data_IF_127131265406
#
_entry.id   IF_127131265406
#
_cell.length_a   1.000
_cell.length_b   1.000
_cell.length_c   1.000
_cell.angle_alpha   90.00
_cell.angle_beta   90.00
_cell.angle_gamma   90.00
#
_symmetry.space_group_name_H-M   'P 1'
#
loop_
_entity.id
_entity.type
_entity.pdbx_description
1 polymer ?
#
# COMPACT_ATOMS: atom_id res chain seq x y z
N UNK A 1 4.38 17.30 -18.65
CA UNK A 1 3.95 17.88 -17.21
C UNK A 1 3.99 16.49 -16.23
N UNK A 2 5.07 16.33 -15.34
CA UNK A 2 5.32 15.25 -14.29
C UNK A 2 4.61 15.26 -13.53
N UNK A 3 3.77 13.77 -13.38
CA UNK A 3 2.47 13.47 -12.47
C UNK A 3 3.27 13.63 -10.90
N UNK A 4 3.75 13.81 -10.53
CA UNK A 4 4.87 14.25 -9.08
C UNK A 4 4.17 16.04 -8.81
N UNK A 5 4.04 16.62 -10.24
CA UNK A 5 3.89 18.12 -9.97
C UNK A 5 2.18 17.59 -9.51
N UNK A 6 1.42 17.15 -10.32
CA UNK A 6 -0.21 17.25 -9.86
C UNK A 6 -0.33 16.71 -8.33
N UNK A 7 -1.18 17.62 -8.35
CA UNK A 7 -2.27 17.67 -6.90
C UNK A 7 -2.85 16.09 -7.64
N UNK A 8 -2.94 15.68 -5.21
CA UNK A 8 -3.46 14.28 -5.71
C UNK A 8 -5.48 14.22 -5.76
N UNK A 9 -5.64 15.26 -5.47
CA UNK A 9 -7.10 14.80 -6.05
C UNK A 9 -7.63 15.04 -7.58
N UNK A 10 -6.17 15.55 -8.38
CA UNK A 10 -6.53 15.40 -10.04
C UNK A 10 -6.21 13.79 -10.33
N UNK A 11 -4.93 13.33 -9.64
CA UNK A 11 -4.45 12.03 -9.83
C UNK A 11 -5.74 10.96 -9.68
N UNK A 12 -6.42 11.35 -8.16
CA UNK A 12 -7.57 10.27 -7.76
C UNK A 12 -8.77 10.18 -8.87
N UNK A 13 -9.37 11.39 -8.61
CA UNK A 13 -10.46 11.55 -9.96
C UNK A 13 -10.11 10.64 -11.32
N UNK A 14 -8.85 10.64 -11.95
CA UNK A 14 -8.59 9.78 -13.12
C UNK A 14 -8.24 8.32 -12.86
N UNK A 15 -8.14 8.22 -11.11
CA UNK A 15 -7.89 6.90 -11.21
C UNK A 15 -8.86 5.56 -10.58
N UNK A 16 -9.94 6.28 -10.68
CA UNK A 16 -11.42 4.73 -10.72
C UNK A 16 -11.08 4.07 -9.82
N UNK A 17 -11.42 4.11 -8.36
CA UNK A 17 -11.32 2.93 -7.35
C UNK A 17 -11.90 2.12 -7.66
N UNK A 18 -11.41 0.86 -6.86
CA UNK A 18 -12.46 -0.16 -6.81
C UNK A 18 -13.26 -0.44 -6.06
N UNK A 19 -14.48 -0.62 -5.44
CA UNK A 19 -15.30 -1.20 -4.61
C UNK A 19 -14.91 -2.09 -3.92
N UNK A 20 -15.56 -1.66 -2.41
CA UNK A 20 -15.25 -2.84 -1.38
C UNK A 20 -16.01 -3.66 -1.50
N UNK A 21 -17.27 -4.11 -2.19
CA UNK A 21 -18.21 -5.67 -2.61
C UNK A 21 -17.30 -6.50 -3.28
N UNK A 22 -16.27 -5.54 -3.99
CA UNK A 22 -15.25 -6.69 -5.05
C UNK A 22 -14.16 -7.39 -4.51
N UNK A 23 -13.53 -7.29 -3.44
CA UNK A 23 -12.49 -7.47 -2.41
C UNK A 23 -13.02 -9.10 -1.36
N UNK A 24 -12.59 -9.95 -1.97
CA UNK A 24 -12.52 -11.24 -1.42
C UNK A 24 -12.42 -11.94 0.23
N UNK A 25 -13.29 -11.74 0.84
CA UNK A 25 -13.90 -11.95 2.48
C UNK A 25 -12.52 -12.45 3.07
N UNK A 26 -10.94 -13.39 2.01
CA UNK A 26 -9.98 -13.63 2.78
C UNK A 26 -9.10 -12.66 3.09
N UNK A 27 -9.35 -11.69 1.41
CA UNK A 27 -8.49 -10.17 1.64
C UNK A 27 -9.16 -9.69 2.34
N UNK A 28 -10.26 -9.06 2.62
CA UNK A 28 -10.81 -8.42 3.97
C UNK A 28 -10.34 -8.85 5.19
N UNK A 29 -10.44 -9.96 5.31
CA UNK A 29 -10.10 -10.05 6.56
C UNK A 29 -8.22 -10.22 7.15
N UNK A 30 -7.54 -10.53 6.40
CA UNK A 30 -6.14 -9.63 7.02
C UNK A 30 -5.62 -8.59 6.29
N UNK A 31 -6.61 -7.72 5.70
CA UNK A 31 -6.31 -6.44 5.10
C UNK A 31 -7.38 -5.30 5.24
N UNK A 32 -7.91 -5.23 5.90
CA UNK A 32 -9.32 -4.42 5.94
C UNK A 32 -9.12 -4.00 7.31
N UNK A 33 -9.14 -2.47 7.71
CA UNK A 33 -8.73 -2.01 9.01
C UNK A 33 -10.24 -2.47 9.95
N UNK A 34 -11.59 -2.72 9.09
CA UNK A 34 -12.48 -3.14 9.89
C UNK A 34 -12.76 -4.87 10.46
N UNK A 35 -11.77 -5.24 10.32
CA UNK A 35 -11.27 -6.83 10.67
C UNK A 35 -10.87 -7.19 11.87
N UNK A 36 -11.47 -7.35 12.88
CA UNK A 36 -10.81 -8.19 13.99
C UNK A 36 -9.79 -8.82 14.28
N UNK A 37 -9.25 -9.61 13.02
CA UNK A 37 -7.87 -10.43 12.60
C UNK A 37 -6.98 -9.83 12.14
N UNK A 38 -7.33 -8.54 11.47
CA UNK A 38 -6.54 -7.43 9.97
C UNK A 38 -5.06 -7.55 10.78
N UNK A 39 -4.49 -7.93 9.75
CA UNK A 39 -3.05 -7.64 9.92
C UNK A 39 -2.44 -6.17 10.13
N UNK A 40 -1.22 -5.72 10.93
CA UNK A 40 -0.33 -4.65 11.15
C UNK A 40 -0.24 -4.47 9.78
N UNK A 41 -0.92 -2.73 9.29
CA UNK A 41 -0.72 -2.21 7.80
C UNK A 41 -1.58 -2.15 7.35
N UNK A 42 -2.74 -3.04 8.10
CA UNK A 42 -4.30 -3.18 7.30
C UNK A 42 -4.42 -1.50 6.95
N UNK A 43 -5.46 -1.19 5.96
CA UNK A 43 -5.68 0.30 5.26
C UNK A 43 -7.19 0.18 4.58
N UNK A 44 -7.46 0.94 4.85
CA UNK A 44 -9.15 1.68 4.27
C UNK A 44 -8.30 1.87 2.62
N UNK A 45 -9.41 1.05 1.72
CA UNK A 45 -9.08 1.25 0.32
C UNK A 45 -9.02 2.89 -0.14
N UNK A 46 -9.53 3.94 0.46
CA UNK A 46 -9.16 5.27 -0.09
C UNK A 46 -7.92 5.47 0.26
N UNK A 47 -7.22 5.11 1.30
CA UNK A 47 -6.05 5.15 1.96
C UNK A 47 -5.16 4.56 1.12
N UNK A 48 -5.38 3.28 0.40
CA UNK A 48 -4.77 2.04 -0.29
C UNK A 48 -4.62 2.87 -1.20
N UNK A 49 -5.38 3.07 -2.31
CA UNK A 49 -5.89 4.36 -3.41
C UNK A 49 -4.44 5.15 -3.47
N UNK A 50 -4.69 6.60 -2.34
CA UNK A 50 -3.76 7.10 -1.59
C UNK A 50 -2.32 6.59 -1.75
N UNK A 51 -2.05 5.38 -1.27
CA UNK A 51 -0.84 4.97 -1.02
C UNK A 51 -0.13 4.51 -2.65
N UNK A 52 -1.14 4.10 -3.74
CA UNK A 52 -0.83 3.38 -4.85
C UNK A 52 -0.28 4.88 -5.61
N UNK A 53 -0.85 6.10 -5.49
CA UNK A 53 -1.06 7.66 -6.08
C UNK A 53 0.65 8.42 -5.16
N UNK A 54 0.75 7.68 -4.65
CA UNK A 54 2.00 8.65 -3.29
C UNK A 54 3.16 7.68 -3.97
N UNK A 55 3.12 6.65 -4.13
CA UNK A 55 4.37 5.46 -4.38
C UNK A 55 4.90 5.54 -5.83
N UNK A 56 3.31 5.96 -6.88
CA UNK A 56 3.40 5.90 -8.10
C UNK A 56 3.28 4.54 -8.99
N UNK A 57 2.82 3.54 -8.04
CA UNK A 57 2.48 2.46 -8.64
C UNK A 57 1.05 1.98 -8.71
N UNK A 58 1.27 1.16 -9.76
CA UNK A 58 -0.18 0.68 -10.39
C UNK A 58 -1.22 -0.51 -9.60
N UNK A 59 -2.08 -1.16 -10.31
CA UNK A 59 -2.67 -2.53 -9.82
C UNK A 59 -2.52 -3.95 -10.31
N UNK A 60 -1.17 -3.84 -10.79
CA UNK A 60 -0.76 -5.15 -11.37
C UNK A 60 -0.29 -5.96 -9.86
N UNK A 61 0.13 -7.03 -9.58
CA UNK A 61 -0.03 -8.16 -8.66
C UNK A 61 1.04 -7.67 -7.88
N UNK A 62 2.19 -6.92 -8.39
CA UNK A 62 3.65 -6.87 -8.55
C UNK A 62 3.32 -5.42 -7.45
N UNK A 63 2.55 -4.55 -7.98
CA UNK A 63 2.86 -3.03 -7.68
C UNK A 63 1.65 -3.51 -6.83
N UNK A 64 1.04 -3.98 -5.78
CA UNK A 64 -0.13 -4.62 -5.13
C UNK A 64 0.73 -5.15 -3.80
N UNK A 65 1.92 -5.67 -4.52
CA UNK A 65 2.37 -6.65 -3.45
C UNK A 65 3.67 -5.56 -2.90
N UNK A 66 4.47 -4.78 -3.35
CA UNK A 66 4.93 -3.67 -3.05
C UNK A 66 3.93 -2.38 -2.16
N UNK A 67 2.79 -2.46 -2.21
CA UNK A 67 2.10 -1.45 -1.48
C UNK A 67 1.71 -2.23 -0.37
N UNK A 68 1.36 -3.30 -0.28
CA UNK A 68 1.51 -4.23 1.06
C UNK A 68 2.47 -4.37 1.57
N UNK A 69 3.58 -4.45 1.09
CA UNK A 69 5.16 -4.42 1.56
C UNK A 69 5.60 -3.42 2.31
N UNK A 70 5.09 -2.38 1.88
CA UNK A 70 5.46 -0.86 2.35
C UNK A 70 4.52 -0.60 3.54
N UNK A 71 2.69 -0.82 3.75
CA UNK A 71 1.93 -0.56 4.75
C UNK A 71 1.96 -1.30 5.43
N UNK A 72 2.57 -2.68 5.48
CA UNK A 72 3.03 -3.41 6.64
C UNK A 72 4.35 -2.99 6.95
N UNK A 73 5.20 -2.58 6.55
CA UNK A 73 6.44 -2.76 7.18
C UNK A 73 6.43 -1.29 8.30
N UNK A 74 5.44 -0.31 7.11
CA UNK A 74 5.73 1.07 7.86
C UNK A 74 4.47 1.32 9.17
N UNK A 75 3.76 0.21 9.56
CA UNK A 75 3.29 0.17 10.89
C UNK A 75 4.14 -0.42 11.67
N UNK A 76 4.63 0.35 12.82
CA UNK A 76 6.07 -0.08 14.05
C UNK A 76 4.88 -1.60 14.70
N UNK A 77 4.19 -1.96 14.84
CA UNK A 77 3.47 -2.99 14.88
C UNK A 77 3.75 -4.49 14.27
N UNK A 78 4.42 -4.41 13.03
CA UNK A 78 4.29 -5.18 12.06
C UNK A 78 5.73 -6.14 12.45
N UNK A 79 5.77 -7.45 12.90
CA UNK A 79 6.61 -8.09 13.25
C UNK A 79 6.76 -9.64 12.42
N UNK A 80 8.05 -10.34 12.19
CA UNK A 80 7.95 -11.17 11.11
C UNK A 80 7.21 -12.37 11.57
N UNK A 81 6.39 -12.84 12.06
CA UNK A 81 5.32 -13.21 12.16
C UNK A 81 3.85 -12.95 11.23
N UNK A 82 3.93 -11.73 11.36
CA UNK A 82 2.70 -10.86 10.90
C UNK A 82 3.42 -11.30 9.20
N UNK A 83 4.07 -10.67 8.46
CA UNK A 83 4.64 -11.29 7.48
C UNK A 83 4.60 -12.51 6.75
N UNK A 84 5.09 -13.66 7.60
CA UNK A 84 5.02 -14.91 7.56
C UNK A 84 3.75 -15.33 7.16
N UNK A 85 2.73 -14.97 8.27
CA UNK A 85 0.92 -15.07 7.97
C UNK A 85 0.79 -14.60 6.43
N UNK A 86 0.99 -13.05 6.12
CA UNK A 86 0.74 -12.99 4.96
C UNK A 86 1.06 -13.68 3.64
N UNK A 87 2.28 -14.19 3.71
CA UNK A 87 2.94 -14.57 2.73
C UNK A 87 2.42 -16.12 2.25
N UNK A 88 2.17 -16.78 3.12
CA UNK A 88 1.37 -17.91 3.59
C UNK A 88 -0.16 -17.82 2.66
N UNK A 89 -0.95 -16.67 3.17
CA UNK A 89 -1.76 -16.95 3.07
C UNK A 89 -2.28 -15.93 1.18
N UNK A 90 -1.66 -15.19 1.39
CA UNK A 90 -1.30 -14.22 -0.51
C UNK A 90 -0.65 -15.24 -1.26
N UNK A 91 -0.45 -16.40 -1.10
CA UNK A 91 0.38 -17.80 -1.79
C UNK A 91 -0.65 -18.70 -2.20
N UNK A 92 -1.52 -19.19 -1.14
CA UNK A 92 -2.09 -20.57 -1.05
C UNK A 92 -3.77 -20.15 -0.93
N UNK A 93 -4.36 -19.39 -0.15
CA UNK A 93 -5.58 -18.97 0.12
C UNK A 93 -6.20 -18.27 -0.88
N UNK A 94 -5.85 -17.26 -0.94
CA UNK A 94 -6.40 -15.98 -1.92
C UNK A 94 -6.47 -16.27 -3.46
N UNK A 95 -7.73 -16.24 -3.62
CA UNK A 95 -8.37 -16.30 -4.83
C UNK A 95 -7.20 -15.82 -6.17
N UNK A 96 -7.53 -16.26 -7.35
CA UNK A 96 -6.36 -16.37 -8.65
C UNK A 96 -6.07 -14.95 -8.69
N UNK A 97 -6.96 -13.56 -8.95
CA UNK A 97 -6.68 -12.63 -9.03
C UNK A 97 -5.89 -11.92 -8.04
N UNK A 98 -5.70 -11.94 -6.97
CA UNK A 98 -4.70 -11.86 -5.78
C UNK A 98 -3.61 -12.33 -5.57
N UNK A 99 -3.85 -13.82 -6.18
CA UNK A 99 -3.10 -14.36 -5.45
C UNK A 99 -1.34 -14.44 -5.66
N UNK A 100 -0.58 -14.36 -4.70
CA UNK A 100 0.95 -14.01 -4.90
C UNK A 100 1.69 -15.19 -5.10
N UNK A 101 2.83 -14.89 -6.30
CA UNK A 101 3.65 -15.76 -6.54
C UNK A 101 5.17 -15.29 -6.14
N UNK A 102 6.25 -16.43 -6.26
CA UNK A 102 7.11 -16.12 -5.79
C UNK A 102 7.85 -14.74 -6.35
N UNK A 103 8.25 -14.92 -7.56
CA UNK A 103 8.30 -13.53 -8.19
C UNK A 103 7.13 -12.29 -7.06
N UNK A 104 6.32 -11.58 -7.24
CA UNK A 104 5.85 -11.01 -6.40
C UNK A 104 6.52 -10.26 -4.81
N UNK A 105 6.93 -11.55 -4.25
CA UNK A 105 7.65 -11.61 -2.88
C UNK A 105 9.13 -10.77 -2.91
N UNK A 106 9.56 -10.60 -4.34
CA UNK A 106 10.82 -9.37 -4.45
C UNK A 106 10.28 -8.00 -4.36
N UNK A 107 9.17 -7.73 -4.79
CA UNK A 107 8.68 -6.32 -5.03
C UNK A 107 7.77 -6.19 -3.61
N UNK A 108 7.45 -6.98 -2.82
CA UNK A 108 7.03 -7.04 -1.51
C UNK A 108 8.39 -6.71 -0.65
N UNK A 109 9.24 -7.44 -0.61
CA UNK A 109 10.76 -6.99 -0.25
C UNK A 109 10.77 -5.23 -0.21
N UNK A 110 11.17 -4.78 -1.85
CA UNK A 110 11.11 -3.73 -2.10
C UNK A 110 10.47 -3.01 -1.57
N UNK A 111 9.30 -2.90 -1.42
CA UNK A 111 8.36 -2.26 -0.72
C UNK A 111 7.99 -1.83 0.55
N UNK A 112 8.76 -3.37 1.19
CA UNK A 112 9.06 -3.34 3.16
C UNK A 112 9.86 -2.44 3.05
N UNK A 113 11.35 -2.29 2.49
CA UNK A 113 12.03 -1.46 2.63
C UNK A 113 11.75 -0.34 2.58
N UNK A 114 11.33 0.50 1.65
CA UNK A 114 10.61 1.95 1.41
C UNK A 114 9.74 2.06 2.83
N UNK A 115 8.71 1.00 3.12
CA UNK A 115 8.55 1.54 4.18
C UNK A 115 9.11 1.78 5.35
N UNK A 116 10.41 0.73 5.72
CA UNK A 116 11.10 1.03 6.66
C UNK A 116 11.83 2.20 6.86
N UNK A 117 12.46 2.89 6.00
CA UNK A 117 13.14 4.15 5.26
C UNK A 117 12.32 5.05 5.53
N UNK A 118 10.35 5.60 5.04
CA UNK A 118 10.04 6.32 5.36
C UNK A 118 9.88 6.99 6.90
N UNK A 119 10.18 8.03 7.08
CA UNK A 119 10.25 8.61 7.99
C UNK A 119 8.48 9.10 9.03
N UNK A 120 7.54 9.03 8.25
CA UNK A 120 6.11 9.02 9.04
C UNK A 120 5.84 7.42 8.93
N UNK A 121 5.32 7.41 10.23
CA UNK A 121 4.93 5.65 10.28
C UNK A 121 3.35 6.02 10.85
N UNK A 122 2.79 5.11 10.58
CA UNK A 122 1.38 4.45 10.60
C UNK A 122 0.96 5.04 9.66
N UNK A 123 1.22 5.46 8.40
CA UNK A 123 0.39 5.36 6.81
C UNK A 123 -0.80 5.61 6.75
N UNK A 124 -0.91 3.76 7.48
CA UNK A 124 -2.26 3.59 7.48
C UNK A 124 -3.31 3.95 7.99
N UNK A 125 -3.36 4.97 9.34
CA UNK A 125 -4.01 5.31 10.10
C UNK A 125 -4.57 6.96 9.37
N UNK A 126 -3.60 7.24 8.21
CA UNK A 126 -3.93 8.86 7.98
C UNK A 126 -5.40 9.19 7.45
N UNK A 127 -5.63 10.35 7.35
CA UNK A 127 -6.50 10.94 6.66
C UNK A 127 -6.56 11.26 5.25
N UNK A 128 -6.38 10.74 4.10
CA UNK A 128 -6.56 10.97 3.13
C UNK A 128 -6.93 12.39 2.19
N UNK A 129 -8.29 12.55 2.88
CA UNK A 129 -8.41 14.05 2.56
C UNK A 129 -7.84 15.41 3.04
N UNK A 130 -6.81 14.76 4.03
CA UNK A 130 -5.90 16.05 4.13
C UNK A 130 -4.97 16.53 3.54
N UNK A 131 -4.65 15.64 2.41
CA UNK A 131 -3.15 15.63 1.32
C UNK A 131 -3.89 16.10 0.21
N UNK A 132 -5.21 16.19 -0.45
CA UNK A 132 -5.78 16.33 -1.47
C UNK A 132 -5.49 17.02 -2.57
N UNK A 133 -5.16 18.34 -1.58
CA UNK A 133 -4.66 19.57 -2.49
C UNK A 133 -3.27 19.73 -2.79
N UNK A 134 -2.49 18.73 -1.99
CA UNK A 134 -1.24 19.11 -2.06
C UNK A 134 -0.75 18.40 -3.60
N UNK A 135 0.57 18.18 -3.95
CA UNK A 135 1.23 17.20 -5.34
C UNK A 135 1.91 16.30 -4.29
N UNK A 136 1.89 15.36 -5.62
CA UNK A 136 2.55 13.94 -4.90
C UNK A 136 4.21 14.22 -4.51
N UNK A 137 5.00 14.95 -5.38
CA UNK A 137 6.31 15.69 -4.44
C UNK A 137 6.09 16.09 -3.23
N UNK A 138 4.81 16.90 -2.80
CA UNK A 138 5.43 17.79 -1.32
C UNK A 138 4.74 16.79 -0.36
N UNK A 139 3.38 15.98 -0.88
CA UNK A 139 3.49 14.37 0.22
C UNK A 139 4.49 13.54 0.46
N UNK A 140 5.41 13.18 -0.41
CA UNK A 140 6.20 12.63 -0.76
C UNK A 140 7.78 12.76 0.51
N UNK A 141 7.94 14.18 0.18
CA UNK A 141 8.58 14.95 1.17
C UNK A 141 8.17 15.25 2.66
N UNK A 142 7.40 15.21 2.88
CA UNK A 142 6.65 14.90 4.21
C UNK A 142 6.56 13.71 4.89
N UNK A 143 6.00 12.94 4.19
CA UNK A 143 6.41 11.27 4.53
C UNK A 143 7.54 10.72 4.51
N UNK A 144 9.10 11.95 3.98
CA UNK A 144 10.28 10.91 3.75
C UNK A 144 9.89 10.07 3.36
N UNK A 145 9.45 10.01 1.70
CA UNK A 145 9.47 8.87 1.01
C UNK A 145 10.48 8.98 -0.31
N UNK A 146 11.50 9.01 0.02
CA UNK A 146 12.61 9.40 -1.39
C UNK A 146 12.26 8.37 -2.37
N UNK A 147 12.33 8.93 -3.30
CA UNK A 147 12.08 8.40 -5.14
C UNK A 147 12.75 7.71 -4.81
N UNK A 148 13.19 6.28 -5.46
CA UNK A 148 13.91 5.17 -5.55
C UNK A 148 14.86 5.73 -6.71
N UNK A 149 15.80 6.43 -5.99
CA UNK A 149 17.58 6.76 -6.90
C UNK A 149 17.61 5.03 -6.87
N UNK A 150 17.86 4.75 -8.16
CA UNK A 150 17.96 3.60 -8.79
C UNK A 150 19.83 3.53 -8.58
N UNK A 151 19.98 2.63 -7.19
CA UNK A 151 21.14 2.39 -7.23
C UNK A 151 22.00 1.24 -7.79
#
# INVERSE_FOLDING_TARGET
MNKNDLSIKKIYQGWGGNQQSDIPFIVWLLENPQSPVALPGAISLQCHDFIHIILGRGRELQDEAFVIGFTMRNDPKTNRYHVAIFKLFSRFFYPKKYKFKREHFKDFEAGFLVGKRAKLKSINKLAPDSYQDMSVREVKEQFGIDDEKNT
#
